data_IF_909218103196
#
_entry.id   IF_909218103196
#
_cell.length_a   1.000
_cell.length_b   1.000
_cell.length_c   1.000
_cell.angle_alpha   90.00
_cell.angle_beta   90.00
_cell.angle_gamma   90.00
#
_symmetry.space_group_name_H-M   'P 1'
#
loop_
_entity.id
_entity.type
_entity.pdbx_description
1 polymer ?
#
# COMPACT_ATOMS: atom_id res chain seq x y z
N UNK A 1 -10.28 11.64 5.27
CA UNK A 1 -10.00 10.49 3.69
C UNK A 1 -10.59 9.26 4.71
N UNK A 2 -11.68 8.80 3.99
CA UNK A 2 -12.20 7.17 4.28
C UNK A 2 -11.38 6.61 3.69
N UNK A 3 -10.72 5.26 4.51
CA UNK A 3 -10.37 4.80 3.81
C UNK A 3 -10.83 3.11 3.69
N UNK A 4 -11.31 2.06 2.17
CA UNK A 4 -11.69 1.13 2.13
C UNK A 4 -11.08 0.20 1.75
N UNK A 5 -11.04 -1.38 2.61
CA UNK A 5 -9.82 -2.19 2.24
C UNK A 5 -9.86 -2.98 1.22
N UNK A 6 -8.95 -3.04 -0.12
CA UNK A 6 -9.12 -3.68 -1.50
C UNK A 6 -8.59 -4.82 -1.39
N UNK A 7 -6.97 -5.42 -0.67
CA UNK A 7 -6.57 -6.12 -0.42
C UNK A 7 -6.00 -6.25 0.52
N UNK A 8 -5.98 -6.95 2.01
CA UNK A 8 -5.14 -6.83 3.46
C UNK A 8 -4.69 -8.67 3.08
N UNK A 9 -3.54 -8.90 3.91
CA UNK A 9 -3.10 -10.24 4.22
C UNK A 9 -4.06 -10.82 5.19
N UNK A 10 -4.67 -12.00 5.73
CA UNK A 10 -5.34 -12.41 6.96
C UNK A 10 -3.72 -12.98 7.77
N UNK A 11 -3.83 -12.28 8.97
CA UNK A 11 -2.73 -12.77 9.97
C UNK A 11 -2.92 -12.44 11.11
N UNK A 12 -1.99 -13.54 12.22
CA UNK A 12 -2.98 -13.41 13.45
C UNK A 12 -2.05 -12.67 14.42
N UNK A 13 -1.73 -11.78 13.47
CA UNK A 13 -1.15 -10.52 14.67
C UNK A 13 -1.21 -9.50 14.04
N UNK A 14 -1.42 -8.11 15.09
CA UNK A 14 -1.71 -7.22 14.53
C UNK A 14 -0.73 -6.18 13.77
N UNK A 15 -1.29 -5.64 12.61
CA UNK A 15 -0.12 -5.05 11.30
C UNK A 15 -0.31 -5.93 10.12
N UNK A 16 -1.23 -6.25 9.54
CA UNK A 16 -1.02 -6.76 8.34
C UNK A 16 -1.15 -5.69 7.39
N UNK A 17 -0.09 -6.01 6.33
CA UNK A 17 -0.18 -4.93 5.06
C UNK A 17 -1.58 -5.04 4.36
N UNK A 18 -1.81 -3.84 3.92
CA UNK A 18 -3.09 -3.33 3.42
C UNK A 18 -3.13 -2.91 2.62
N UNK A 19 -3.90 -2.86 1.24
CA UNK A 19 -3.76 -1.84 0.69
C UNK A 19 -5.63 -1.11 0.49
N UNK A 20 -5.51 -0.22 0.42
CA UNK A 20 -6.65 0.71 0.49
C UNK A 20 -7.23 1.63 -0.64
N UNK A 21 -8.63 1.69 -0.93
CA UNK A 21 -9.08 2.77 -2.03
C UNK A 21 -9.62 4.03 -1.19
N UNK A 22 -9.56 4.80 -1.60
CA UNK A 22 -10.15 6.08 -1.17
C UNK A 22 -11.72 6.61 -1.88
N UNK A 23 -12.30 7.44 -1.69
CA UNK A 23 -13.10 8.30 -2.65
C UNK A 23 -12.96 8.36 -4.28
N UNK A 24 -11.48 8.94 -4.09
CA UNK A 24 -11.10 9.34 -5.30
C UNK A 24 -9.78 8.16 -6.24
N UNK A 25 -9.09 8.37 -7.01
CA UNK A 25 -8.29 7.27 -7.66
C UNK A 25 -6.90 6.92 -7.14
N UNK A 26 -6.94 7.23 -6.05
CA UNK A 26 -5.33 7.45 -4.94
C UNK A 26 -5.50 5.94 -4.58
N UNK A 27 -4.58 5.60 -3.94
CA UNK A 27 -4.59 3.76 -3.38
C UNK A 27 -3.33 4.27 -2.12
N UNK A 28 -4.16 4.17 -1.14
CA UNK A 28 -3.43 4.23 0.48
C UNK A 28 -2.65 3.29 0.88
N UNK A 29 -1.62 2.68 0.81
CA UNK A 29 -0.44 1.73 1.21
C UNK A 29 0.13 1.38 2.72
N UNK A 30 -0.53 0.36 3.12
CA UNK A 30 -0.09 0.00 4.67
C UNK A 30 0.97 -0.82 4.38
N UNK A 31 2.49 -0.99 5.14
CA UNK A 31 3.32 -2.00 5.00
C UNK A 31 4.26 -1.76 6.12
N UNK A 32 5.23 -2.32 6.11
CA UNK A 32 6.40 -2.02 7.39
C UNK A 32 7.59 -1.20 6.90
N UNK A 33 8.00 0.07 7.73
CA UNK A 33 8.99 1.04 7.38
C UNK A 33 9.87 0.59 6.93
N UNK A 34 10.82 0.96 5.75
CA UNK A 34 12.03 0.42 5.43
C UNK A 34 13.10 1.11 6.08
N UNK A 35 13.88 0.35 6.97
CA UNK A 35 14.94 1.17 7.91
C UNK A 35 16.73 1.48 7.34
N UNK A 36 16.50 0.65 6.41
CA UNK A 36 17.99 1.11 5.74
C UNK A 36 17.25 1.01 4.35
N UNK A 37 17.74 2.51 3.22
CA UNK A 37 17.22 2.81 2.36
C UNK A 37 17.67 3.32 1.02
N UNK A 38 19.51 2.06 1.17
CA UNK A 38 20.45 2.08 0.34
C UNK A 38 19.72 1.82 -1.22
N UNK A 39 20.28 3.07 -1.78
CA UNK A 39 19.84 2.96 -3.29
C UNK A 39 18.22 3.78 -3.54
N UNK A 40 17.57 3.86 -2.55
CA UNK A 40 16.58 5.32 -2.58
C UNK A 40 16.82 5.99 -2.31
N UNK A 41 16.56 6.89 -3.36
CA UNK A 41 17.04 8.80 -2.81
C UNK A 41 16.56 9.49 -1.59
N UNK A 42 16.67 10.62 -1.61
CA UNK A 42 16.35 11.32 -0.40
C UNK A 42 15.05 11.22 -0.59
N UNK A 43 14.28 10.58 0.65
CA UNK A 43 12.70 10.63 1.21
C UNK A 43 11.77 12.35 1.59
N UNK A 44 11.16 12.99 0.58
CA UNK A 44 10.58 13.77 1.25
C UNK A 44 10.24 14.13 2.56
N UNK A 45 10.35 15.32 3.25
CA UNK A 45 9.43 15.44 4.50
C UNK A 45 7.90 15.10 3.86
N UNK A 46 7.19 14.50 4.65
CA UNK A 46 5.90 13.88 4.73
C UNK A 46 6.00 12.34 3.98
N UNK A 47 7.18 11.84 3.72
CA UNK A 47 6.95 10.49 2.98
C UNK A 47 7.55 9.33 3.50
N UNK A 48 7.49 8.47 3.27
CA UNK A 48 7.94 6.89 3.72
C UNK A 48 7.98 5.68 2.86
N UNK A 49 9.01 5.50 2.89
CA UNK A 49 9.14 3.88 2.18
C UNK A 49 8.49 2.70 3.08
N UNK A 50 7.53 1.98 2.48
CA UNK A 50 7.05 1.25 3.03
C UNK A 50 7.34 -0.72 2.49
N UNK A 51 7.60 -1.62 2.94
CA UNK A 51 7.91 -2.76 2.49
C UNK A 51 6.74 -3.39 2.75
N UNK A 52 5.95 -4.24 1.39
CA UNK A 52 4.86 -4.82 1.16
C UNK A 52 5.10 -5.82 0.01
N UNK A 53 4.17 -7.06 0.91
CA UNK A 53 4.56 -8.47 -0.31
C UNK A 53 4.01 -8.08 -1.95
N UNK A 54 4.87 -8.47 -2.62
CA UNK A 54 4.38 -8.29 -4.03
C UNK A 54 3.48 -8.90 -4.50
N UNK A 55 2.73 -10.46 -3.54
CA UNK A 55 1.60 -10.61 -4.05
C UNK A 55 0.11 -10.10 -3.38
N UNK A 56 0.78 -9.14 -2.62
CA UNK A 56 -0.29 -8.31 -2.33
C UNK A 56 -0.60 -7.00 -3.22
N UNK A 57 0.19 -6.26 -3.80
CA UNK A 57 0.26 -5.72 -4.75
C UNK A 57 -0.46 -6.33 -6.39
N UNK A 58 0.14 -7.48 -6.40
CA UNK A 58 -0.69 -7.71 -8.00
C UNK A 58 -2.31 -8.60 -7.28
N UNK A 59 -2.57 -8.98 -6.26
CA UNK A 59 -3.91 -8.95 -6.14
C UNK A 59 -4.82 -7.77 -5.67
N UNK A 60 -4.36 -7.03 -5.24
CA UNK A 60 -4.59 -5.24 -5.74
C UNK A 60 -4.61 -4.80 -7.38
N UNK A 61 -3.95 -4.92 -7.73
CA UNK A 61 -3.93 -4.25 -9.28
C UNK A 61 -5.17 -5.51 -9.60
N UNK A 62 -5.28 -6.77 -9.53
CA UNK A 62 -6.32 -7.64 -10.50
C UNK A 62 -8.15 -6.64 -9.66
N UNK A 63 -7.67 -6.42 -8.95
CA UNK A 63 -9.47 -5.86 -8.23
C UNK A 63 -9.65 -4.59 -8.44
N UNK A 64 -8.66 -3.66 -9.12
CA UNK A 64 -9.20 -2.26 -8.92
C UNK A 64 -9.93 -2.60 -10.53
N UNK A 65 -11.01 -1.71 -10.41
CA UNK A 65 -11.49 -1.35 -12.04
C UNK A 65 -10.68 -0.69 -12.53
N UNK A 66 -11.37 -0.45 -13.94
CA UNK A 66 -10.71 0.27 -15.53
C UNK A 66 -10.22 1.81 -14.93
N UNK A 67 -9.30 2.67 -14.74
CA UNK A 67 -8.98 4.01 -14.53
C UNK A 67 -9.58 4.17 -16.05
N UNK A 68 -10.96 4.86 -15.21
CA UNK A 68 -11.61 5.89 -16.92
C UNK A 68 -10.65 7.17 -16.83
N UNK A 69 -10.20 7.38 -17.98
CA UNK A 69 -8.89 8.26 -18.32
C UNK A 69 -10.13 9.60 -18.83
#
# INVERSE_FOLDING_TARGET
>A
MELTPLVGMACNTSGCPTIYTTEGTDLVVQGYIVPDRHGAGEVPEGETLVRIPRQLLVDAIRKLPAVDG
#
